data_IF_729027750790
#
_entry.id   IF_729027750790
#
_cell.length_a   1.000
_cell.length_b   1.000
_cell.length_c   1.000
_cell.angle_alpha   90.00
_cell.angle_beta   90.00
_cell.angle_gamma   90.00
#
_symmetry.space_group_name_H-M   'P 1'
#
loop_
_entity.id
_entity.type
_entity.pdbx_description
1 polymer ?
#
# COMPACT_ATOMS: atom_id res chain seq x y z
N UNK A 1 7.72 9.34 4.09
CA UNK A 1 8.58 8.97 4.91
C UNK A 1 8.21 7.57 5.27
N UNK A 2 8.94 7.03 6.35
CA UNK A 2 7.87 5.67 6.83
C UNK A 2 7.16 5.85 7.78
N UNK A 3 5.63 5.33 8.01
CA UNK A 3 4.57 5.67 8.82
C UNK A 3 4.59 4.39 9.77
N UNK A 4 4.31 4.40 10.94
CA UNK A 4 3.98 3.82 11.96
C UNK A 4 3.02 4.44 13.05
N UNK A 5 1.85 3.56 13.23
CA UNK A 5 0.47 3.78 13.26
C UNK A 5 -0.60 2.89 13.64
N UNK A 6 -1.26 2.30 14.53
CA UNK A 6 -2.41 2.09 14.80
C UNK A 6 -3.78 2.53 14.84
N UNK A 7 -4.37 2.09 14.36
CA UNK A 7 -5.63 2.66 14.75
C UNK A 7 -6.84 1.60 14.70
N UNK A 8 -7.79 1.93 15.40
CA UNK A 8 -9.73 0.79 15.67
C UNK A 8 -10.50 1.18 15.63
N UNK A 9 -11.42 0.80 15.02
CA UNK A 9 -12.99 0.86 15.03
C UNK A 9 -13.84 0.04 15.82
N UNK A 10 -14.47 0.80 16.41
CA UNK A 10 -15.20 -1.01 17.07
C UNK A 10 -16.63 -0.50 16.85
N UNK A 11 -17.74 -1.82 16.41
CA UNK A 11 -18.82 -1.58 16.28
C UNK A 11 -19.94 -1.28 17.67
N UNK A 12 -20.55 -0.49 18.14
CA UNK A 12 -21.11 -0.96 19.62
C UNK A 12 -21.28 -2.51 19.57
N UNK A 13 -21.23 -2.59 20.41
CA UNK A 13 -21.29 -4.56 21.47
C UNK A 13 -20.30 -5.11 20.91
N UNK A 14 -19.64 -4.85 20.21
CA UNK A 14 -17.85 -5.48 20.03
C UNK A 14 -17.20 -5.73 21.59
N UNK A 15 -16.74 -6.63 21.80
CA UNK A 15 -16.19 -7.14 22.97
C UNK A 15 -14.78 -6.26 23.32
N UNK A 16 -14.38 -6.23 22.26
CA UNK A 16 -12.73 -6.25 22.21
C UNK A 16 -12.19 -4.70 22.17
N UNK A 17 -13.25 -3.56 21.42
CA UNK A 17 -12.99 -2.21 21.44
C UNK A 17 -14.47 -1.54 21.87
N UNK A 18 -15.64 -2.05 22.27
CA UNK A 18 -16.57 -1.58 23.21
C UNK A 18 -17.37 -0.28 22.54
N UNK A 19 -17.26 -0.50 21.26
CA UNK A 19 -17.84 0.84 20.75
C UNK A 19 -16.89 1.64 20.06
N UNK A 20 -15.84 1.87 20.50
CA UNK A 20 -14.99 3.16 20.33
C UNK A 20 -13.94 3.08 19.51
N UNK A 21 -13.42 4.07 19.03
CA UNK A 21 -12.13 3.92 18.11
C UNK A 21 -11.38 5.11 18.48
N UNK A 22 -9.68 4.63 18.29
CA UNK A 22 -8.79 5.42 18.67
C UNK A 22 -7.64 4.95 18.15
N UNK A 23 -6.65 6.03 17.85
CA UNK A 23 -5.54 6.02 17.28
C UNK A 23 -4.10 6.30 18.27
N UNK A 24 -2.99 5.57 17.74
CA UNK A 24 -1.77 5.77 18.27
C UNK A 24 -0.64 5.86 16.92
N UNK A 25 0.03 6.70 17.67
CA UNK A 25 1.46 6.69 16.73
C UNK A 25 2.88 6.94 17.99
N UNK A 26 4.22 6.80 17.36
CA UNK A 26 5.20 7.10 18.22
C UNK A 26 5.02 8.14 18.87
N UNK A 27 4.20 9.27 18.91
CA UNK A 27 4.02 10.18 19.55
C UNK A 27 3.15 10.22 20.99
N UNK A 28 2.28 8.78 21.09
CA UNK A 28 1.35 8.75 21.89
C UNK A 28 1.54 7.25 22.71
N UNK A 29 2.26 6.54 21.86
CA UNK A 29 2.27 5.20 22.60
C UNK A 29 3.49 4.73 21.81
N UNK A 30 4.25 3.48 23.19
CA UNK A 30 5.12 2.71 22.41
C UNK A 30 3.96 1.93 21.38
N UNK A 31 5.10 1.82 20.00
CA UNK A 31 4.46 0.87 18.73
C UNK A 31 5.69 -0.20 18.41
N UNK A 32 5.36 -1.55 18.39
CA UNK A 32 6.65 -2.79 18.14
C UNK A 32 5.51 -3.44 17.26
N UNK A 33 6.57 -3.99 15.99
CA UNK A 33 5.92 -5.07 15.20
C UNK A 33 7.29 -6.49 15.31
N UNK A 34 6.86 -7.90 15.64
CA UNK A 34 7.99 -8.77 15.85
C UNK A 34 7.29 -10.06 15.54
N UNK A 35 7.87 -11.08 15.49
CA UNK A 35 7.61 -12.40 14.85
C UNK A 35 8.38 -12.42 13.57
N UNK A 36 7.78 -13.28 12.74
CA UNK A 36 8.07 -13.48 11.35
C UNK A 36 6.97 -13.21 10.41
N UNK A 37 7.32 -13.63 8.77
CA UNK A 37 6.37 -13.72 7.81
C UNK A 37 5.27 -14.42 8.03
N UNK A 38 5.74 -16.13 8.76
CA UNK A 38 4.77 -16.89 9.05
C UNK A 38 3.62 -16.43 10.29
N UNK A 39 3.79 -15.82 11.40
CA UNK A 39 3.37 -15.22 12.56
C UNK A 39 3.94 -14.34 12.65
N UNK A 40 3.08 -12.64 12.56
CA UNK A 40 3.43 -11.41 12.95
C UNK A 40 2.43 -10.85 14.35
N UNK A 41 3.32 -10.49 15.21
CA UNK A 41 2.56 -10.13 16.63
C UNK A 41 3.49 -8.71 16.43
N UNK A 42 2.15 -7.72 16.51
CA UNK A 42 2.01 -6.44 16.95
C UNK A 42 1.43 -5.45 17.71
N UNK A 43 2.32 -5.02 18.57
CA UNK A 43 1.69 -4.24 19.87
C UNK A 43 1.85 -2.64 19.94
N UNK A 44 0.58 -2.09 20.83
CA UNK A 44 0.98 -0.67 21.14
C UNK A 44 0.48 -0.97 22.47
N UNK A 45 1.12 0.22 23.16
CA UNK A 45 1.02 0.41 24.94
C UNK A 45 1.18 1.44 24.99
N UNK A 46 0.76 2.34 26.09
CA UNK A 46 0.57 3.07 26.81
C UNK A 46 1.08 3.39 28.45
N UNK A 47 0.82 4.02 28.79
CA UNK A 47 0.32 3.87 30.74
C UNK A 47 -1.05 3.23 31.11
N UNK A 48 -1.97 3.07 30.07
CA UNK A 48 -3.34 3.20 30.34
C UNK A 48 -4.07 1.86 29.70
N UNK A 49 -3.59 1.55 28.46
CA UNK A 49 -3.88 0.75 28.01
C UNK A 49 -3.11 0.06 26.52
N UNK A 50 -3.27 -1.29 26.31
CA UNK A 50 -2.53 -1.91 24.88
C UNK A 50 -3.90 -2.73 24.65
N UNK A 51 -2.54 -2.80 23.29
CA UNK A 51 -3.57 -3.83 21.81
C UNK A 51 -2.59 -4.59 21.49
N UNK A 52 -3.17 -6.10 21.37
CA UNK A 52 -1.89 -6.88 20.57
C UNK A 52 -2.74 -7.13 19.42
N UNK A 53 -2.12 -7.31 18.02
CA UNK A 53 -2.58 -7.51 17.16
C UNK A 53 -1.51 -8.88 16.07
N UNK A 54 -2.36 -9.77 16.61
CA UNK A 54 -1.13 -11.51 15.74
C UNK A 54 -1.93 -11.61 14.42
N UNK A 55 -1.29 -11.45 13.34
CA UNK A 55 -1.42 -11.91 11.70
C UNK A 55 -0.90 -13.12 11.96
N UNK A 56 -1.14 -14.46 11.44
CA UNK A 56 -0.23 -15.56 11.04
C UNK A 56 -0.94 -15.55 9.73
N UNK A 57 -0.13 -16.33 8.74
CA UNK A 57 -0.09 -17.16 7.18
C UNK A 57 -0.55 -18.21 7.65
N UNK A 58 -1.46 -19.15 7.07
CA UNK A 58 -1.53 -20.33 6.73
C UNK A 58 -0.35 -21.47 7.56
N UNK A 59 -0.81 -22.27 7.97
CA UNK A 59 0.63 -23.62 9.01
C UNK A 59 1.03 -23.46 8.00
N UNK A 60 2.74 -23.75 7.53
CA UNK A 60 3.79 -24.00 6.95
C UNK A 60 3.94 -22.76 5.22
N UNK A 61 3.31 -21.68 5.42
CA UNK A 61 3.40 -20.57 4.71
C UNK A 61 3.83 -19.17 5.37
N UNK A 62 4.03 -18.30 4.39
CA UNK A 62 4.62 -16.92 4.55
C UNK A 62 3.82 -15.84 4.28
N UNK A 63 3.84 -15.04 5.36
CA UNK A 63 2.73 -13.62 4.96
C UNK A 63 3.26 -12.71 3.82
N UNK A 64 2.42 -12.70 2.70
CA UNK A 64 3.07 -11.55 1.29
C UNK A 64 1.95 -10.79 0.84
N UNK A 65 1.33 -9.77 0.60
CA UNK A 65 0.88 -8.85 -0.07
C UNK A 65 -0.39 -9.71 -0.57
N UNK A 66 -1.43 -9.48 -0.05
CA UNK A 66 -2.48 -10.40 -0.14
C UNK A 66 -3.92 -10.05 0.07
N UNK A 67 -4.97 -10.49 0.14
CA UNK A 67 -6.32 -10.92 0.99
C UNK A 67 -6.27 -12.24 1.43
N UNK A 68 -6.63 -12.35 3.20
CA UNK A 68 -6.47 -13.31 3.43
C UNK A 68 -8.04 -13.53 4.46
N UNK A 69 -8.87 -14.38 3.93
CA UNK A 69 -10.11 -14.52 4.11
C UNK A 69 -10.39 -15.87 4.98
N UNK A 70 -11.49 -15.68 5.33
CA UNK A 70 -11.73 -16.74 6.73
C UNK A 70 -10.54 -17.07 7.53
N UNK A 71 -10.42 -16.26 8.17
CA UNK A 71 -9.42 -16.13 9.47
C UNK A 71 -9.87 -16.58 10.58
N UNK A 72 -9.27 -17.61 11.29
CA UNK A 72 -9.25 -18.44 12.57
C UNK A 72 -8.26 -17.43 13.38
N UNK A 73 -8.82 -18.17 15.05
CA UNK A 73 -7.87 -17.34 15.78
C UNK A 73 -6.17 -17.77 15.80
N UNK A 74 -5.29 -17.12 15.68
CA UNK A 74 -4.23 -17.11 14.90
C UNK A 74 -3.50 -18.08 15.67
N UNK A 75 -3.24 -18.45 16.73
CA UNK A 75 -2.89 -19.55 17.41
C UNK A 75 -3.08 -20.95 17.01
N UNK A 76 -4.59 -20.68 16.69
CA UNK A 76 -5.11 -22.54 16.83
C UNK A 76 -5.55 -22.36 15.12
N UNK A 77 -5.94 -21.49 14.12
CA UNK A 77 -6.00 -22.16 12.65
C UNK A 77 -5.69 -23.14 12.24
N UNK A 78 -6.47 -23.17 11.36
CA UNK A 78 -6.43 -25.26 11.17
C UNK A 78 -6.48 -25.10 9.72
N UNK A 79 -5.88 -26.46 9.07
CA UNK A 79 -5.67 -26.49 7.67
C UNK A 79 -4.57 -25.29 6.89
N UNK A 80 -6.07 -24.79 6.10
CA UNK A 80 -5.27 -23.39 5.25
C UNK A 80 -6.11 -21.85 5.43
N UNK A 81 -6.54 -22.06 6.80
CA UNK A 81 -7.13 -20.63 7.32
C UNK A 81 -5.70 -19.48 7.51
N UNK A 82 -5.79 -18.86 7.58
CA UNK A 82 -4.87 -17.76 7.81
C UNK A 82 -4.99 -17.24 9.72
N UNK A 83 -4.56 -16.91 9.93
CA UNK A 83 -4.57 -16.28 11.53
C UNK A 83 -4.65 -14.81 11.74
N UNK A 84 -5.81 -14.68 12.51
CA UNK A 84 -6.15 -13.71 13.06
C UNK A 84 -6.11 -13.70 14.48
N UNK A 85 -5.87 -12.68 15.73
CA UNK A 85 -6.34 -12.62 16.64
C UNK A 85 -5.86 -10.70 17.33
N UNK A 86 -6.63 -10.39 17.59
CA UNK A 86 -6.93 -8.91 18.29
C UNK A 86 -7.39 -8.94 19.72
N UNK A 87 -6.71 -8.32 20.21
CA UNK A 87 -6.74 -8.49 21.97
C UNK A 87 -6.74 -6.70 22.58
N UNK A 88 -7.23 -6.53 23.47
CA UNK A 88 -6.32 -4.82 24.16
C UNK A 88 -7.04 -5.19 25.61
N UNK A 89 -6.70 -4.21 26.78
CA UNK A 89 -6.69 -3.99 27.86
C UNK A 89 -7.90 -5.51 28.61
N UNK A 90 -6.74 -6.66 28.45
CA UNK A 90 -7.73 -7.79 29.12
C UNK A 90 -8.26 -8.62 28.39
N UNK A 91 -9.23 -8.25 27.09
CA UNK A 91 -10.04 -8.68 26.40
C UNK A 91 -9.37 -9.28 25.39
N UNK A 92 -10.10 -10.75 24.88
CA UNK A 92 -9.87 -11.42 23.87
C UNK A 92 -10.57 -12.16 23.31
N UNK A 93 -11.02 -12.63 22.30
CA UNK A 93 -12.18 -13.85 21.62
C UNK A 93 -11.40 -15.21 21.91
N UNK A 94 -12.23 -15.86 22.36
CA UNK A 94 -12.39 -17.44 22.28
C UNK A 94 -11.88 -18.18 21.11
N UNK A 95 -13.43 -17.64 20.23
CA UNK A 95 -13.48 -17.68 18.48
C UNK A 95 -13.12 -16.64 17.61
N UNK A 96 -12.30 -16.47 16.98
CA UNK A 96 -12.18 -15.34 15.75
C UNK A 96 -12.79 -15.90 14.49
N UNK A 97 -13.95 -14.97 14.17
CA UNK A 97 -14.21 -14.74 12.53
C UNK A 97 -13.42 -13.49 12.26
N UNK A 98 -12.74 -13.77 10.74
CA UNK A 98 -12.47 -12.63 10.34
C UNK A 98 -11.42 -12.60 9.05
N UNK A 99 -11.02 -11.52 8.72
CA UNK A 99 -10.46 -11.67 7.37
C UNK A 99 -9.50 -10.05 7.49
N UNK A 100 -7.93 -10.45 6.82
CA UNK A 100 -7.32 -8.91 7.16
C UNK A 100 -6.72 -8.90 5.49
N UNK A 101 -6.23 -8.22 5.14
CA UNK A 101 -5.24 -7.82 3.90
C UNK A 101 -3.85 -7.06 4.69
N UNK A 102 -2.95 -7.48 3.59
CA UNK A 102 -1.57 -7.46 3.38
C UNK A 102 -1.32 -6.45 2.78
N UNK A 103 -1.05 -5.30 2.94
CA UNK A 103 -0.35 -4.16 1.76
C UNK A 103 1.26 -4.33 1.36
N UNK A 104 1.77 -4.53 2.75
CA UNK A 104 3.26 -4.62 2.69
C UNK A 104 3.57 -5.35 4.08
N UNK A 105 4.71 -6.32 3.79
CA UNK A 105 5.57 -7.02 4.68
C UNK A 105 6.75 -7.16 4.26
N UNK A 106 7.64 -7.18 5.28
CA UNK A 106 9.09 -7.26 5.35
C UNK A 106 10.26 -7.52 5.66
N UNK A 107 11.17 -8.79 5.95
CA UNK A 107 11.62 -9.34 7.21
C UNK A 107 13.07 -8.91 6.49
N UNK A 108 13.80 -8.87 7.76
CA UNK A 108 15.29 -8.95 7.64
C UNK A 108 15.88 -10.52 7.47
N UNK A 109 17.47 -10.40 7.22
CA UNK A 109 18.46 -12.03 7.11
C UNK A 109 17.61 -13.04 8.16
N UNK A 110 17.41 -12.36 9.10
CA UNK A 110 17.06 -13.07 10.24
C UNK A 110 15.31 -13.88 10.08
N UNK A 111 14.79 -13.20 9.60
CA UNK A 111 13.09 -13.40 9.15
C UNK A 111 12.33 -12.25 10.22
N UNK A 112 13.30 -11.45 10.78
CA UNK A 112 12.15 -10.81 11.68
C UNK A 112 11.68 -9.33 10.75
N UNK A 113 10.43 -8.95 11.32
CA UNK A 113 9.90 -8.36 10.54
C UNK A 113 10.43 -7.12 10.64
N UNK A 114 10.72 -6.10 9.48
CA UNK A 114 10.79 -4.71 9.39
C UNK A 114 10.26 -3.63 8.89
N UNK A 115 8.93 -4.23 8.20
CA UNK A 115 7.81 -3.35 7.94
C UNK A 115 6.18 -4.03 7.49
N UNK A 116 5.36 -3.63 8.23
CA UNK A 116 3.37 -4.24 7.50
C UNK A 116 3.02 -3.01 7.62
N UNK A 117 1.93 -2.99 6.85
CA UNK A 117 1.09 -2.23 6.06
C UNK A 117 -0.25 -3.69 6.02
N UNK A 118 -1.42 -3.40 6.86
CA UNK A 118 -2.09 -4.52 7.14
C UNK A 118 -3.19 -3.72 7.68
N UNK A 119 -4.49 -4.36 7.46
CA UNK A 119 -5.91 -4.01 7.66
C UNK A 119 -6.88 -5.17 8.29
N UNK A 120 -7.43 -4.69 8.76
CA UNK A 120 -7.96 -6.23 9.75
C UNK A 120 -9.35 -5.90 9.86
N UNK A 121 -10.60 -7.12 9.98
CA UNK A 121 -12.28 -7.35 10.31
C UNK A 121 -12.06 -8.45 11.22
N UNK A 122 -12.35 -8.52 12.34
CA UNK A 122 -12.25 -9.36 13.45
C UNK A 122 -13.94 -9.43 14.12
N UNK A 123 -14.55 -10.82 14.83
CA UNK A 123 -15.68 -10.79 15.43
C UNK A 123 -15.62 -11.67 16.25
N UNK A 124 -15.96 -11.56 17.44
CA UNK A 124 -15.40 -12.31 18.56
C UNK A 124 -16.73 -13.06 18.49
N UNK A 125 -16.27 -14.84 18.64
CA UNK A 125 -17.47 -15.43 18.76
C UNK A 125 -18.46 -16.57 18.15
N UNK A 126 -18.28 -15.26 17.03
CA UNK A 126 -19.49 -15.57 15.78
C UNK A 126 -19.07 -14.69 15.10
N UNK A 127 -19.68 -15.41 13.59
CA UNK A 127 -19.64 -14.43 12.02
C UNK A 127 -20.22 -13.15 12.06
N UNK A 128 -21.24 -13.12 13.02
CA UNK A 128 -22.65 -11.73 12.70
C UNK A 128 -22.18 -11.47 13.99
N UNK A 129 -21.22 -11.48 15.09
CA UNK A 129 -21.18 -10.55 16.06
C UNK A 129 -20.39 -8.95 15.49
N UNK A 130 -20.56 -8.08 16.67
CA UNK A 130 -20.13 -6.75 15.92
C UNK A 130 -18.80 -6.52 15.59
N UNK A 131 -17.90 -5.88 14.46
CA UNK A 131 -17.04 -5.51 14.18
C UNK A 131 -16.51 -5.06 14.59
N UNK A 132 -14.94 -5.50 15.00
CA UNK A 132 -13.82 -4.72 15.30
C UNK A 132 -12.88 -4.18 14.07
N UNK A 133 -12.68 -3.24 13.49
CA UNK A 133 -11.57 -3.03 12.62
C UNK A 133 -10.47 -2.10 12.71
N UNK A 134 -9.44 -2.68 12.02
CA UNK A 134 -8.37 -1.77 12.22
C UNK A 134 -7.05 -1.49 10.57
N UNK A 135 -6.29 -0.61 11.26
CA UNK A 135 -4.91 -0.61 10.21
C UNK A 135 -3.99 0.00 11.23
N UNK A 136 -3.11 -1.28 10.72
CA UNK A 136 -1.69 -1.76 11.44
C UNK A 136 -0.60 -1.12 10.79
N UNK A 137 0.32 0.10 10.92
CA UNK A 137 1.29 0.08 10.38
C UNK A 137 2.34 0.47 10.81
N UNK A 138 3.92 -0.74 10.59
CA UNK A 138 4.90 -0.80 11.20
C UNK A 138 5.97 -0.14 9.88
N UNK A 139 6.71 0.99 10.37
CA UNK A 139 7.68 1.61 9.31
C UNK A 139 7.00 1.11 7.90
N UNK A 140 5.91 1.44 7.49
CA UNK A 140 5.21 1.23 6.46
C UNK A 140 5.43 2.41 5.29
N UNK A 141 6.31 1.97 4.32
CA UNK A 141 6.35 2.80 3.06
C UNK A 141 5.30 2.69 2.19
N UNK A 142 4.40 3.61 1.53
CA UNK A 142 3.67 3.58 0.65
C UNK A 142 3.51 3.05 -0.31
N UNK A 143 2.88 2.05 -1.19
CA UNK A 143 3.13 1.12 -2.12
C UNK A 143 1.76 1.34 -2.93
N UNK A 144 1.76 1.54 -3.88
CA UNK A 144 0.55 2.03 -4.80
C UNK A 144 0.46 2.67 -5.94
N UNK A 145 -0.76 2.33 -6.75
CA UNK A 145 -0.91 3.51 -8.00
C UNK A 145 -2.61 3.66 -7.68
N UNK A 146 -2.73 5.05 -8.28
CA UNK A 146 -4.24 6.11 -7.56
C UNK A 146 -4.23 7.00 -8.99
N UNK A 147 -5.51 6.72 -9.62
CA UNK A 147 -5.76 7.61 -10.83
C UNK A 147 -7.24 8.00 -10.90
N UNK A 148 -7.45 9.55 -11.84
CA UNK A 148 -8.57 10.20 -11.90
C UNK A 148 -8.51 10.31 -13.08
N UNK A 149 -9.51 9.92 -14.06
CA UNK A 149 -9.54 10.08 -15.62
C UNK A 149 -10.74 11.20 -15.65
N UNK A 150 -10.69 12.16 -16.14
CA UNK A 150 -12.02 13.00 -16.88
C UNK A 150 -12.48 12.41 -17.20
N UNK A 151 -13.95 13.28 -17.66
CA UNK A 151 -14.73 12.60 -18.64
C UNK A 151 -14.11 13.08 -20.06
N UNK A 152 -14.72 12.27 -20.74
CA UNK A 152 -13.27 12.04 -22.47
C UNK A 152 -12.02 11.30 -22.07
N UNK A 153 -11.26 11.55 -21.33
CA UNK A 153 -9.89 11.05 -21.29
C UNK A 153 -9.91 9.54 -21.46
N UNK A 154 -9.08 9.41 -23.08
CA UNK A 154 -9.00 8.25 -23.86
C UNK A 154 -8.53 7.08 -22.85
N UNK A 155 -7.15 7.00 -21.71
CA UNK A 155 -6.89 6.17 -21.57
C UNK A 155 -7.64 5.62 -20.09
N UNK A 156 -7.82 6.51 -18.98
CA UNK A 156 -8.59 6.40 -18.36
C UNK A 156 -10.24 5.90 -18.33
N UNK A 157 -10.85 6.48 -19.52
CA UNK A 157 -12.50 6.71 -19.84
C UNK A 157 -13.28 6.99 -18.50
N UNK A 158 -12.97 8.31 -17.63
CA UNK A 158 -13.85 9.15 -16.91
C UNK A 158 -13.98 8.01 -15.66
N UNK A 159 -13.04 7.03 -15.91
CA UNK A 159 -13.29 5.97 -14.34
C UNK A 159 -11.66 6.64 -13.39
N UNK A 160 -12.06 6.13 -11.97
CA UNK A 160 -10.81 6.35 -10.89
C UNK A 160 -10.86 5.05 -10.54
N UNK A 161 -9.74 4.69 -9.98
CA UNK A 161 -9.59 3.49 -9.30
C UNK A 161 -7.94 3.79 -8.59
N UNK A 162 -7.79 2.69 -7.29
CA UNK A 162 -6.54 2.21 -6.56
C UNK A 162 -6.30 1.32 -6.76
N UNK A 163 -5.29 1.10 -6.27
CA UNK A 163 -4.34 -0.36 -6.12
C UNK A 163 -3.51 -0.29 -5.35
N UNK A 164 -3.44 -1.12 -4.29
CA UNK A 164 -2.85 -1.34 -3.08
C UNK A 164 -1.84 -2.69 -3.05
N UNK A 165 -1.08 -2.65 -2.25
CA UNK A 165 -0.23 -4.01 -2.58
C UNK A 165 -1.25 -5.60 -2.15
N UNK A 166 -2.00 -5.19 -1.61
CA UNK A 166 -3.00 -6.15 -1.04
C UNK A 166 -3.94 -6.55 -2.05
N UNK A 167 -3.98 -5.94 -3.55
CA UNK A 167 -4.87 -6.51 -4.63
C UNK A 167 -4.21 -6.67 -5.86
N UNK A 168 -3.17 -5.88 -5.67
CA UNK A 168 -2.04 -5.50 -7.34
C UNK A 168 -0.66 -6.08 -6.73
N UNK A 169 -0.11 -6.28 -7.97
CA UNK A 169 1.30 -6.45 -7.91
C UNK A 169 1.97 -4.74 -8.45
N UNK A 170 3.37 -4.23 -8.31
CA UNK A 170 3.99 -3.36 -8.88
C UNK A 170 5.29 -3.83 -9.04
N UNK A 171 6.10 -3.24 -10.71
CA UNK A 171 7.27 -3.16 -10.76
C UNK A 171 8.05 -1.68 -11.03
N UNK A 172 9.06 -1.73 -10.62
CA UNK A 172 10.09 -0.35 -11.13
C UNK A 172 11.23 -1.00 -11.33
N UNK A 173 11.63 -0.18 -12.29
CA UNK A 173 13.08 -0.66 -13.13
C UNK A 173 13.95 0.98 -13.42
N UNK A 174 15.06 0.94 -14.20
CA UNK A 174 15.54 2.26 -14.23
C UNK A 174 16.19 2.63 -12.57
N UNK A 175 16.23 4.09 -13.10
CA UNK A 175 17.28 5.14 -12.14
C UNK A 175 17.33 6.45 -12.62
N UNK A 176 18.23 7.43 -12.21
CA UNK A 176 18.45 8.82 -11.53
C UNK A 176 17.80 9.41 -12.87
N UNK A 177 17.75 9.17 -14.56
CA UNK A 177 17.38 9.63 -15.87
C UNK A 177 16.50 9.00 -15.93
N UNK A 178 15.61 8.15 -15.59
CA UNK A 178 14.62 7.53 -16.06
C UNK A 178 13.89 6.18 -15.61
N UNK A 179 12.26 6.03 -14.97
CA UNK A 179 11.98 4.81 -14.57
C UNK A 179 10.89 4.36 -15.28
N UNK A 180 10.55 2.88 -15.36
CA UNK A 180 9.31 2.59 -15.75
C UNK A 180 8.73 1.71 -14.39
N UNK A 181 7.32 2.21 -14.55
CA UNK A 181 6.86 1.76 -13.62
C UNK A 181 5.29 0.97 -13.75
N UNK A 182 4.82 -0.63 -13.41
CA UNK A 182 4.07 -1.36 -14.04
C UNK A 182 3.06 -1.58 -12.82
N UNK A 183 1.80 -1.69 -13.43
CA UNK A 183 0.55 -1.69 -12.06
C UNK A 183 0.28 -3.44 -12.61
N UNK A 184 -0.44 -4.21 -12.31
CA UNK A 184 -1.58 -4.92 -12.44
C UNK A 184 -2.02 -6.02 -11.47
N UNK A 185 -3.15 -5.95 -11.51
CA UNK A 185 -4.42 -6.28 -10.81
C UNK A 185 -5.60 -5.58 -10.71
N UNK A 186 -6.80 -6.14 -10.17
CA UNK A 186 -8.54 -5.67 -10.42
C UNK A 186 -8.79 -5.60 -11.36
N UNK A 187 -8.62 -6.93 -12.62
CA UNK A 187 -8.92 -6.41 -14.03
C UNK A 187 -7.92 -5.84 -14.62
N UNK A 188 -7.04 -4.75 -14.14
CA UNK A 188 -6.31 -3.70 -14.96
C UNK A 188 -4.51 -4.38 -15.14
N UNK A 189 -3.99 -3.41 -16.03
CA UNK A 189 -2.86 -3.57 -15.92
C UNK A 189 -2.24 -2.16 -16.40
N UNK A 190 -1.55 -1.57 -16.02
CA UNK A 190 -0.70 -0.42 -16.54
C UNK A 190 0.55 -0.06 -16.67
N UNK A 191 1.17 0.60 -17.45
CA UNK A 191 2.47 1.13 -17.65
C UNK A 191 3.20 2.72 -17.53
N UNK A 192 4.09 2.77 -17.04
CA UNK A 192 4.31 4.37 -17.59
C UNK A 192 6.01 4.83 -17.52
N UNK A 193 6.26 5.05 -18.73
CA UNK A 193 7.58 5.46 -18.41
C UNK A 193 7.44 7.02 -18.21
N UNK A 194 8.36 7.46 -17.12
CA UNK A 194 8.59 8.62 -16.87
C UNK A 194 10.43 8.84 -16.69
N UNK A 195 10.44 10.11 -16.87
CA UNK A 195 12.41 10.60 -17.35
C UNK A 195 12.10 12.11 -17.57
N UNK A 196 12.89 12.63 -16.23
CA UNK A 196 13.50 14.63 -17.26
C UNK A 196 13.98 14.13 -18.53
N UNK A 197 13.89 16.08 -18.81
CA UNK A 197 14.57 16.33 -20.13
C UNK A 197 15.79 14.97 -20.54
N UNK A 198 16.57 14.92 -21.41
CA UNK A 198 17.32 14.65 -21.67
C UNK A 198 18.67 14.89 -21.34
N UNK A 199 19.79 14.33 -20.47
CA UNK A 199 20.57 14.35 -20.33
C UNK A 199 20.84 15.36 -18.79
N UNK A 200 19.48 14.73 -18.35
CA UNK A 200 19.41 15.28 -16.95
C UNK A 200 19.10 14.28 -15.89
N UNK A 201 18.59 14.42 -14.69
CA UNK A 201 18.60 13.49 -13.64
C UNK A 201 17.19 13.66 -13.00
N UNK A 202 16.13 13.69 -12.30
CA UNK A 202 15.27 13.22 -11.34
C UNK A 202 15.39 14.12 -9.85
N UNK A 203 14.90 15.29 -9.44
CA UNK A 203 15.53 16.49 -8.85
C UNK A 203 13.71 16.18 -7.67
N UNK A 204 14.19 16.03 -6.70
CA UNK A 204 12.82 15.62 -5.64
C UNK A 204 12.40 17.21 -5.41
N UNK A 205 11.46 17.08 -5.63
CA UNK A 205 10.47 18.52 -5.42
C UNK A 205 10.12 19.16 -6.70
N UNK A 206 10.87 18.28 -7.90
CA UNK A 206 10.42 19.55 -9.16
C UNK A 206 9.98 18.31 -9.58
N UNK A 207 8.70 19.81 -10.44
CA UNK A 207 7.74 19.49 -11.65
C UNK A 207 8.46 19.72 -12.92
N UNK A 208 8.28 18.67 -14.02
CA UNK A 208 8.73 18.33 -15.41
C UNK A 208 7.52 18.49 -16.43
N UNK A 209 7.42 19.37 -16.99
CA UNK A 209 6.86 19.46 -18.45
C UNK A 209 7.28 18.33 -19.05
N UNK A 210 6.34 17.99 -19.90
CA UNK A 210 6.46 16.54 -20.43
C UNK A 210 5.62 16.59 -21.75
N UNK A 211 6.10 15.32 -23.16
CA UNK A 211 5.88 15.19 -24.04
C UNK A 211 5.87 13.23 -23.89
N UNK A 212 5.47 12.77 -24.30
CA UNK A 212 5.01 11.13 -24.95
C UNK A 212 6.83 11.10 -24.69
N UNK A 213 7.59 11.28 -25.64
CA UNK A 213 9.00 11.16 -25.82
C UNK A 213 9.64 12.29 -25.08
N UNK A 214 11.10 12.42 -24.27
CA UNK A 214 11.46 13.42 -23.98
C UNK A 214 12.22 14.45 -24.97
N UNK A 215 12.68 15.56 -24.79
CA UNK A 215 13.36 16.49 -25.46
C UNK A 215 14.88 16.74 -24.65
N UNK A 216 15.15 17.48 -25.36
CA UNK A 216 16.26 18.31 -24.45
C UNK A 216 15.63 19.24 -23.39
N UNK A 217 14.06 19.53 -23.83
CA UNK A 217 13.64 21.00 -22.97
C UNK A 217 12.40 20.19 -22.29
N UNK A 218 11.87 19.08 -22.43
CA UNK A 218 10.92 18.29 -22.21
C UNK A 218 10.64 17.21 -21.30
N UNK A 219 10.15 16.68 -20.35
CA UNK A 219 10.57 14.84 -20.11
C UNK A 219 10.14 14.20 -20.69
N UNK A 220 9.87 12.99 -20.45
CA UNK A 220 8.57 11.84 -20.98
C UNK A 220 7.61 11.60 -19.90
N UNK A 221 6.51 11.57 -20.62
CA UNK A 221 5.12 10.62 -19.51
C UNK A 221 4.58 9.58 -20.83
N UNK A 222 4.91 8.82 -20.50
CA UNK A 222 4.00 7.71 -21.76
C UNK A 222 3.66 6.69 -20.72
N UNK A 223 2.23 7.30 -19.97
CA UNK A 223 1.38 6.31 -19.64
C UNK A 223 0.32 5.59 -20.59
N UNK A 224 0.07 4.22 -20.10
CA UNK A 224 -0.32 3.74 -20.60
C UNK A 224 -1.69 2.64 -19.86
N UNK A 225 -2.79 2.29 -20.12
CA UNK A 225 -2.72 1.37 -19.62
C UNK A 225 -4.34 0.51 -20.05
N UNK A 226 -4.57 -0.70 -19.77
CA UNK A 226 -5.55 -1.80 -20.14
C UNK A 226 -6.05 -1.29 -22.14
N UNK A 227 -4.64 -1.15 -22.82
CA UNK A 227 -4.48 -1.63 -24.17
C UNK A 227 -4.84 -0.32 -24.53
N UNK A 228 -4.75 0.69 -23.83
CA UNK A 228 -4.83 2.25 -24.24
C UNK A 228 -3.79 2.75 -24.00
N UNK A 229 -3.49 3.59 -24.83
CA UNK A 229 -2.25 4.89 -24.89
C UNK A 229 -2.45 5.81 -25.74
N UNK A 230 -1.79 7.05 -25.52
CA UNK A 230 -1.48 7.95 -26.31
C UNK A 230 -0.66 7.95 -27.40
N UNK A 231 -0.88 7.83 -28.96
CA UNK A 231 0.06 8.39 -30.05
C UNK A 231 1.01 9.82 -29.52
N UNK A 232 0.26 10.73 -28.69
CA UNK A 232 1.12 11.93 -28.68
C UNK A 232 0.14 12.66 -27.08
N UNK A 233 1.27 12.93 -26.33
CA UNK A 233 0.77 13.51 -24.62
C UNK A 233 1.22 14.41 -24.86
N UNK A 234 0.85 15.31 -23.57
CA UNK A 234 1.11 16.53 -23.17
C UNK A 234 1.02 16.45 -21.59
N UNK A 235 1.74 17.11 -21.00
CA UNK A 235 1.29 17.09 -19.61
C UNK A 235 2.50 17.47 -18.52
N UNK A 236 2.43 16.75 -17.22
CA UNK A 236 3.55 17.24 -16.17
C UNK A 236 3.52 16.21 -15.39
N UNK A 237 4.59 16.06 -14.37
CA UNK A 237 4.99 15.10 -13.29
C UNK A 237 5.48 15.58 -12.58
N UNK A 238 5.61 15.79 -11.10
CA UNK A 238 6.54 15.96 -9.99
C UNK A 238 6.99 15.00 -8.91
N UNK A 239 8.04 15.08 -9.18
CA UNK A 239 9.09 14.02 -8.06
C UNK A 239 8.81 14.16 -6.86
N UNK A 240 8.08 13.43 -5.78
CA UNK A 240 8.13 13.05 -4.67
C UNK A 240 9.20 12.41 -3.78
N UNK A 241 9.73 11.67 -4.22
CA UNK A 241 11.04 10.88 -3.80
C UNK A 241 11.51 9.93 -4.47
N UNK A 242 12.83 10.26 -4.78
CA UNK A 242 13.64 8.74 -5.46
C UNK A 242 14.43 8.39 -4.41
N UNK A 243 14.91 7.37 -4.30
CA UNK A 243 15.85 6.41 -3.96
C UNK A 243 16.62 5.67 -4.72
N UNK A 244 17.53 5.07 -4.42
CA UNK A 244 18.74 4.59 -5.30
C UNK A 244 19.61 3.76 -4.78
N UNK A 245 19.78 2.20 -5.71
CA UNK A 245 20.74 1.27 -4.97
C UNK A 245 22.10 2.06 -5.23
N UNK A 246 23.45 1.17 -4.77
CA UNK A 246 24.58 1.52 -5.15
C UNK A 246 25.39 1.51 -6.44
N UNK A 247 24.12 0.56 -7.08
CA UNK A 247 24.60 0.44 -8.38
C UNK A 247 23.51 1.21 -9.19
N UNK A 248 23.24 2.12 -8.67
CA UNK A 248 22.31 3.64 -9.43
C UNK A 248 20.64 3.01 -9.87
N UNK A 249 20.46 1.66 -9.57
CA UNK A 249 18.79 1.10 -9.81
C UNK A 249 18.26 1.79 -8.76
N UNK A 250 16.98 2.38 -9.55
CA UNK A 250 16.29 2.88 -8.67
C UNK A 250 15.61 1.55 -7.79
N UNK A 251 15.09 2.44 -5.99
CA UNK A 251 14.39 1.01 -5.06
C UNK A 251 13.41 1.92 -4.13
N UNK A 252 13.45 2.91 -4.71
CA UNK A 252 12.37 3.72 -4.17
C UNK A 252 11.56 5.17 -5.29
N UNK A 253 10.41 5.14 -5.76
CA UNK A 253 10.18 6.30 -6.55
C UNK A 253 8.67 6.68 -5.87
N UNK A 254 8.25 7.87 -5.84
CA UNK A 254 6.95 8.55 -5.90
C UNK A 254 6.71 9.58 -6.95
N UNK A 255 5.72 9.70 -7.65
CA UNK A 255 5.44 10.99 -8.26
C UNK A 255 3.96 11.07 -8.31
N UNK A 256 3.61 12.61 -8.68
CA UNK A 256 2.30 13.08 -9.10
C UNK A 256 2.59 13.21 -10.15
N UNK A 257 1.07 12.97 -11.12
CA UNK A 257 1.21 13.13 -13.02
C UNK A 257 -0.35 13.47 -13.48
N UNK A 258 0.17 14.38 -14.51
CA UNK A 258 -1.28 15.02 -15.32
C UNK A 258 -0.97 14.56 -16.69
N UNK A 259 -1.50 13.54 -17.65
CA UNK A 259 -1.17 13.32 -18.86
C UNK A 259 -2.64 13.61 -19.51
N UNK A 260 -2.53 14.47 -20.65
CA UNK A 260 -3.52 14.76 -21.76
C UNK A 260 -3.46 13.90 -23.14
N UNK A 261 -4.00 13.20 -23.57
CA UNK A 261 -4.05 12.45 -24.85
C UNK A 261 -4.20 13.79 -26.46
N UNK A 262 -3.38 12.85 -27.28
CA UNK A 262 -3.94 13.81 -28.81
C UNK A 262 -4.25 15.51 -28.42
N UNK A 263 -3.66 15.83 -28.06
CA UNK A 263 -4.16 17.79 -27.50
C UNK A 263 -5.52 17.73 -26.99
N UNK A 264 -5.82 17.13 -26.59
CA UNK A 264 -7.00 16.79 -25.64
C UNK A 264 -7.04 17.97 -24.23
N UNK A 265 -8.23 18.34 -23.79
CA UNK A 265 -8.41 18.66 -22.63
C UNK A 265 -8.10 17.39 -21.85
N UNK A 266 -9.50 16.85 -21.99
CA UNK A 266 -9.51 15.72 -20.40
C UNK A 266 -8.37 14.94 -20.32
N UNK A 267 -8.05 15.04 -18.81
CA UNK A 267 -6.93 14.45 -18.52
C UNK A 267 -6.78 13.20 -17.43
N UNK A 268 -5.69 12.41 -17.78
CA UNK A 268 -5.51 11.30 -16.27
C UNK A 268 -4.89 11.91 -15.28
N UNK A 269 -4.90 11.85 -14.41
CA UNK A 269 -4.44 12.30 -12.71
C UNK A 269 -4.14 11.07 -12.22
N UNK A 270 -2.70 11.00 -11.96
CA UNK A 270 -2.56 10.02 -10.65
C UNK A 270 -1.39 10.46 -10.05
N UNK A 271 -1.09 8.96 -8.96
CA UNK A 271 -0.12 9.38 -8.02
C UNK A 271 0.45 8.07 -7.90
N UNK A 272 2.04 7.52 -7.99
CA UNK A 272 2.21 6.22 -7.88
C UNK A 272 3.30 6.50 -6.72
N UNK A 273 3.47 5.29 -5.37
CA UNK A 273 4.13 5.27 -4.79
C UNK A 273 4.51 3.94 -5.02
N UNK A 274 5.48 3.91 -5.32
CA UNK A 274 6.36 2.47 -5.09
C UNK A 274 7.69 2.59 -3.42
N UNK A 275 7.52 2.30 -2.49
CA UNK A 275 8.32 2.15 -1.41
C UNK A 275 8.48 3.82 -0.68
N UNK A 276 7.52 4.64 -1.15
CA UNK A 276 8.00 6.35 -0.58
C UNK A 276 6.80 6.72 -0.54
#
# INVERSE_FOLDING_TARGET
MAVTKYSHSSRPGDYIGQGTTASYTPKTATVSAGGSAEYVRFRVSTDDTWWDVDLAAPQGEKLHPGVYRNAERAAFRTGRSPGLDVSGDGRGCNEVYGQFSVNQIETDADGTITALDATYTQHCESATAPALTGVVKYRAYPLGYSYTSDAGDWIGQGVSATHTGSTSTFSLSGGADGVRYGVSGKREYWSASIAPPVGERFEVGTTYATERFRTAEVGELDLGGNGRGCNSSTGEFTVGKLALNDDGTVKAFAATFVQHCEGGTPALHGTIHYYA
#
